data_IF_538618910819
#
_entry.id   IF_538618910819
#
_cell.length_a   1.000
_cell.length_b   1.000
_cell.length_c   1.000
_cell.angle_alpha   90.00
_cell.angle_beta   90.00
_cell.angle_gamma   90.00
#
_symmetry.space_group_name_H-M   'P 1'
#
loop_
_entity.id
_entity.type
_entity.pdbx_description
1 polymer ?
#
# COMPACT_ATOMS: atom_id res chain seq x y z
N UNK A 1 31.22 -21.12 -15.75
CA UNK A 1 29.70 -21.92 -16.26
C UNK A 1 29.23 -21.38 -14.75
N UNK A 2 30.12 -20.42 -13.66
CA UNK A 2 29.85 -20.21 -12.48
C UNK A 2 29.37 -19.18 -12.46
N UNK A 3 29.16 -18.16 -13.53
CA UNK A 3 28.85 -16.79 -13.17
C UNK A 3 26.90 -16.20 -13.74
N UNK A 4 26.50 -17.47 -13.44
CA UNK A 4 24.72 -17.14 -13.46
C UNK A 4 24.25 -17.01 -12.18
N UNK A 5 24.64 -16.86 -11.27
CA UNK A 5 24.08 -17.13 -10.04
C UNK A 5 24.09 -15.98 -8.72
N UNK A 6 24.39 -14.99 -9.63
CA UNK A 6 24.66 -13.64 -8.58
C UNK A 6 23.86 -12.35 -9.28
N UNK A 7 23.01 -13.00 -9.70
CA UNK A 7 21.54 -11.90 -10.20
C UNK A 7 20.57 -11.54 -9.73
N UNK A 8 20.00 -12.81 -8.64
CA UNK A 8 19.12 -12.94 -8.12
C UNK A 8 18.67 -12.50 -6.86
N UNK A 9 19.32 -11.52 -6.19
CA UNK A 9 19.27 -10.76 -5.10
C UNK A 9 19.01 -9.83 -5.40
N UNK A 10 17.97 -9.45 -6.37
CA UNK A 10 17.65 -8.20 -5.93
C UNK A 10 16.37 -7.71 -5.00
N UNK A 11 16.81 -6.55 -4.96
CA UNK A 11 16.58 -6.52 -2.99
C UNK A 11 14.72 -6.29 -3.44
N UNK A 12 14.61 -7.47 -2.51
CA UNK A 12 12.73 -7.57 -2.02
C UNK A 12 12.54 -6.12 -1.27
N UNK A 13 11.83 -5.63 -1.44
CA UNK A 13 11.37 -4.61 -0.62
C UNK A 13 11.00 -5.11 0.78
N UNK A 14 11.30 -4.46 2.28
CA UNK A 14 10.95 -5.63 3.08
C UNK A 14 9.42 -5.15 3.35
N UNK A 15 8.79 -6.62 3.71
CA UNK A 15 7.76 -6.87 3.99
C UNK A 15 7.01 -6.03 4.91
N UNK A 16 5.92 -5.17 4.74
CA UNK A 16 5.28 -4.40 6.42
C UNK A 16 4.17 -5.42 7.26
N UNK A 17 4.93 -5.79 8.11
CA UNK A 17 3.79 -6.58 9.62
C UNK A 17 2.84 -5.83 9.77
N UNK A 18 2.73 -4.37 10.09
CA UNK A 18 1.50 -3.57 10.90
C UNK A 18 1.92 -2.21 10.03
N UNK A 19 1.02 -1.57 10.21
CA UNK A 19 0.30 -0.32 10.61
C UNK A 19 0.06 0.59 11.83
N UNK A 20 0.65 1.41 12.14
CA UNK A 20 0.52 1.96 13.80
C UNK A 20 -0.31 3.30 13.16
N UNK A 21 -1.84 3.30 13.27
CA UNK A 21 -2.74 4.81 13.52
C UNK A 21 -2.07 5.45 15.28
N UNK A 22 -1.72 6.50 15.39
CA UNK A 22 -1.68 7.15 16.47
C UNK A 22 -2.52 8.63 15.98
N UNK A 23 -3.67 8.33 17.36
CA UNK A 23 -4.25 9.41 17.42
C UNK A 23 -4.53 10.82 18.09
N UNK A 24 -4.80 12.21 17.41
CA UNK A 24 -4.52 13.30 18.80
C UNK A 24 -4.71 13.00 19.88
N UNK A 25 -5.59 12.55 20.35
CA UNK A 25 -5.88 12.22 22.08
C UNK A 25 -4.51 11.37 22.24
N UNK A 26 -3.95 10.98 21.99
CA UNK A 26 -2.72 9.89 22.41
C UNK A 26 -2.70 8.75 22.25
N UNK A 27 -4.26 7.93 21.87
CA UNK A 27 -4.08 6.57 21.75
C UNK A 27 -4.10 5.91 20.21
N UNK A 28 -3.34 4.87 20.45
CA UNK A 28 -3.26 4.20 19.34
C UNK A 28 -3.55 2.85 19.16
N UNK A 29 -3.96 2.55 17.41
CA UNK A 29 -4.49 1.54 17.26
C UNK A 29 -3.50 0.76 16.12
N UNK A 30 -3.35 -0.32 16.19
CA UNK A 30 -2.58 -1.17 15.66
C UNK A 30 -3.19 -2.02 14.27
N UNK A 31 -2.58 -1.92 12.96
CA UNK A 31 -3.62 -2.43 11.80
C UNK A 31 -2.94 -3.47 11.42
N UNK A 32 -3.00 -4.88 11.76
CA UNK A 32 -1.95 -6.47 11.50
C UNK A 32 -2.18 -6.60 10.11
N UNK A 33 -3.51 -5.90 9.17
CA UNK A 33 -3.85 -6.43 7.48
C UNK A 33 -4.81 -4.89 7.23
N UNK A 34 -3.93 -4.80 6.29
CA UNK A 34 -4.38 -3.26 5.84
C UNK A 34 -3.86 -2.82 4.30
N UNK A 35 -4.79 -2.08 3.79
CA UNK A 35 -3.39 -1.17 3.05
C UNK A 35 -3.73 0.45 3.17
N UNK A 36 -2.58 0.74 2.87
CA UNK A 36 -2.35 2.03 2.70
C UNK A 36 -2.18 2.91 1.19
N UNK A 37 -2.78 3.84 0.89
CA UNK A 37 -2.24 4.79 0.24
C UNK A 37 -1.79 6.21 0.44
N UNK A 38 -0.14 6.17 -0.16
CA UNK A 38 0.22 7.35 -0.21
C UNK A 38 0.01 8.65 -0.99
N UNK A 39 -0.31 9.44 -0.76
CA UNK A 39 -0.34 10.48 -1.54
C UNK A 39 0.83 11.09 -1.73
N UNK A 40 1.64 11.56 -3.14
CA UNK A 40 2.92 12.30 -3.08
C UNK A 40 2.68 13.09 -4.11
N UNK A 41 2.70 14.50 -3.80
CA UNK A 41 2.75 15.63 -5.05
C UNK A 41 4.55 15.57 -5.89
N UNK A 42 4.85 15.70 -6.31
CA UNK A 42 5.85 15.69 -7.66
C UNK A 42 5.98 17.37 -7.81
N UNK A 43 6.89 18.01 -8.17
CA UNK A 43 7.71 19.01 -8.53
C UNK A 43 6.64 19.81 -9.59
N UNK A 44 6.81 18.82 -10.20
CA UNK A 44 5.98 18.84 -12.00
C UNK A 44 4.41 19.39 -11.91
N UNK A 45 3.50 18.68 -10.57
CA UNK A 45 2.57 19.02 -10.70
C UNK A 45 1.40 17.76 -10.27
N UNK A 46 2.39 17.19 -10.69
CA UNK A 46 1.86 15.35 -10.66
C UNK A 46 1.20 14.75 -9.57
N UNK A 47 0.15 14.15 -9.13
CA UNK A 47 0.15 12.94 -8.27
C UNK A 47 0.18 11.85 -7.79
N UNK A 48 1.31 11.62 -7.45
CA UNK A 48 1.26 9.91 -7.90
C UNK A 48 0.83 9.02 -6.10
N UNK A 49 0.85 7.75 -6.56
CA UNK A 49 -0.12 7.17 -5.48
C UNK A 49 1.01 5.83 -5.35
N UNK A 50 1.65 5.91 -4.17
CA UNK A 50 2.27 4.93 -4.03
C UNK A 50 1.52 3.84 -2.75
N UNK A 51 1.80 2.43 -3.04
CA UNK A 51 0.46 1.78 -2.13
C UNK A 51 1.45 0.43 -1.14
N UNK A 52 0.82 0.53 0.13
CA UNK A 52 1.70 0.14 0.74
C UNK A 52 0.75 -1.37 1.95
N UNK A 53 1.39 -2.01 1.37
CA UNK A 53 0.16 -3.28 2.33
C UNK A 53 0.93 -4.18 3.18
N UNK A 54 0.09 -4.24 4.37
CA UNK A 54 0.66 -5.34 5.20
C UNK A 54 -0.32 -6.65 5.11
N UNK A 55 0.01 -7.67 5.53
CA UNK A 55 -0.53 -9.24 5.45
C UNK A 55 -2.04 -8.97 4.64
N UNK A 56 -1.44 -8.84 3.40
CA UNK A 56 -2.90 -8.65 2.29
C UNK A 56 -2.63 -9.76 1.14
N UNK A 57 -3.70 -10.81 0.76
CA UNK A 57 -3.40 -11.91 -0.49
C UNK A 57 -4.52 -11.90 -0.98
N UNK A 58 -4.23 -12.63 -2.28
CA UNK A 58 -5.24 -13.03 -2.93
C UNK A 58 -6.54 -12.16 -2.82
N UNK A 59 -7.85 -12.75 -2.65
CA UNK A 59 -8.64 -11.94 -2.28
C UNK A 59 -9.09 -10.62 -1.70
N UNK A 60 -7.98 -9.98 -1.07
CA UNK A 60 -8.08 -9.02 -0.60
C UNK A 60 -7.75 -8.07 -1.18
N UNK A 61 -6.96 -8.26 -2.16
CA UNK A 61 -6.60 -7.42 -3.08
C UNK A 61 -7.64 -6.58 -4.48
N UNK A 62 -8.71 -8.23 -4.34
CA UNK A 62 -10.27 -8.16 -5.00
C UNK A 62 -10.83 -6.85 -4.53
N UNK A 63 -10.57 -7.11 -3.09
CA UNK A 63 -11.61 -6.62 -2.19
C UNK A 63 -11.50 -4.92 -2.24
N UNK A 64 -9.74 -4.45 -1.92
CA UNK A 64 -9.51 -3.37 -2.00
C UNK A 64 -9.60 -2.49 -3.14
N UNK A 65 -9.53 -3.11 -4.54
CA UNK A 65 -9.98 -2.27 -5.87
C UNK A 65 -11.63 -2.63 -5.66
N UNK A 66 -12.58 -3.55 -5.47
CA UNK A 66 -14.07 -2.96 -5.16
C UNK A 66 -13.81 -1.86 -4.53
N UNK A 67 -13.51 -2.04 -3.03
CA UNK A 67 -13.56 -0.87 -2.51
C UNK A 67 -13.48 0.73 -2.95
N UNK A 68 -11.95 0.84 -3.68
CA UNK A 68 -12.07 2.11 -4.30
C UNK A 68 -12.82 2.76 -5.74
N UNK A 69 -13.07 1.47 -6.26
CA UNK A 69 -13.92 1.52 -7.10
C UNK A 69 -15.53 2.09 -6.79
N UNK A 70 -16.23 1.50 -5.42
CA UNK A 70 -17.29 1.99 -5.01
C UNK A 70 -16.67 3.09 -3.85
N UNK A 71 -15.75 3.33 -3.66
CA UNK A 71 -15.54 4.79 -3.18
C UNK A 71 -15.58 5.86 -4.12
N UNK A 72 -15.30 5.74 -5.19
CA UNK A 72 -15.32 6.35 -6.72
C UNK A 72 -17.14 7.12 -7.14
N UNK A 73 -17.46 5.83 -7.12
CA UNK A 73 -19.33 6.24 -7.22
C UNK A 73 -19.83 7.03 -5.98
N UNK A 74 -19.27 6.67 -4.72
CA UNK A 74 -20.17 6.77 -3.65
C UNK A 74 -19.59 9.08 -3.37
N UNK A 75 -18.42 9.13 -4.29
CA UNK A 75 -18.01 10.19 -4.53
C UNK A 75 -18.46 11.12 -5.44
N UNK A 76 -19.03 10.75 -6.51
CA UNK A 76 -19.15 10.97 -7.70
C UNK A 76 -18.45 10.78 -8.57
N UNK A 77 -17.66 10.57 -8.67
CA UNK A 77 -16.63 11.29 -9.90
C UNK A 77 -16.43 9.89 -11.14
N UNK A 78 -17.01 8.48 -11.04
CA UNK A 78 -17.47 7.66 -11.81
C UNK A 78 -18.43 7.16 -11.68
#
# INVERSE_FOLDING_TARGET
MEDMNKSQAESQEPEVENFIVNYSDGTQRIIDKGFFCEIKEEENGESVLSFIMANCAGRDLETIILGCVQLGVKLGMI
#
